data_IF_078524410383
#
_entry.id   IF_078524410383
#
_cell.length_a   1.000
_cell.length_b   1.000
_cell.length_c   1.000
_cell.angle_alpha   90.00
_cell.angle_beta   90.00
_cell.angle_gamma   90.00
#
_symmetry.space_group_name_H-M   'P 1'
#
loop_
_entity.id
_entity.type
_entity.pdbx_description
1 polymer ?
#
# COMPACT_ATOMS: atom_id res chain seq x y z
N UNK A 1 22.40 3.97 -8.19
CA UNK A 1 22.28 2.37 -8.67
C UNK A 1 21.50 2.65 -9.97
N UNK A 2 21.05 2.07 -10.84
CA UNK A 2 20.09 1.57 -11.45
C UNK A 2 19.21 0.68 -11.30
N UNK A 3 18.23 1.23 -11.17
CA UNK A 3 17.55 -0.37 -10.58
C UNK A 3 16.19 -0.41 -11.87
N UNK A 4 16.28 -1.75 -12.06
CA UNK A 4 15.79 -2.21 -13.30
C UNK A 4 14.16 -2.89 -12.91
N UNK A 5 13.33 -1.75 -12.20
CA UNK A 5 11.92 -2.70 -12.17
C UNK A 5 11.05 -3.15 -13.11
N UNK A 6 10.93 -4.36 -13.10
CA UNK A 6 9.99 -4.99 -14.09
C UNK A 6 8.75 -4.26 -14.51
N UNK A 7 8.86 -4.01 -15.48
CA UNK A 7 7.73 -3.33 -16.13
C UNK A 7 6.29 -4.47 -16.08
N UNK A 8 5.40 -4.74 -15.50
CA UNK A 8 4.44 -5.58 -15.34
C UNK A 8 3.03 -5.07 -16.42
N UNK A 9 2.14 -5.34 -17.45
CA UNK A 9 1.26 -4.93 -17.62
C UNK A 9 0.06 -5.30 -16.76
N UNK A 10 -0.71 -4.58 -17.49
CA UNK A 10 -2.53 -4.32 -16.35
C UNK A 10 -2.75 -5.81 -16.17
N UNK A 11 -2.94 -6.70 -17.44
CA UNK A 11 -3.27 -7.88 -17.20
C UNK A 11 -2.72 -8.77 -16.32
N UNK A 12 -1.02 -8.52 -15.48
CA UNK A 12 0.10 -9.18 -15.12
C UNK A 12 -0.57 -8.52 -13.54
N UNK A 13 -0.09 -7.19 -13.42
CA UNK A 13 -0.86 -6.65 -12.18
C UNK A 13 -2.29 -7.12 -11.73
N UNK A 14 -3.30 -7.51 -12.77
CA UNK A 14 -4.78 -7.73 -12.14
C UNK A 14 -4.63 -9.44 -11.69
N UNK A 15 -3.70 -10.02 -12.58
CA UNK A 15 -3.65 -11.77 -12.26
C UNK A 15 -2.72 -11.68 -10.61
N UNK A 16 -2.01 -10.94 -10.47
CA UNK A 16 -1.12 -10.90 -8.99
C UNK A 16 -2.54 -10.81 -8.08
N UNK A 17 -2.37 -9.52 -8.38
CA UNK A 17 -3.79 -9.15 -7.48
C UNK A 17 -5.04 -10.05 -7.18
N UNK A 18 -5.72 -10.38 -8.07
CA UNK A 18 -6.47 -11.39 -7.92
C UNK A 18 -6.08 -12.72 -7.23
N UNK A 19 -5.22 -13.17 -7.42
CA UNK A 19 -4.36 -14.68 -6.75
C UNK A 19 -3.63 -14.07 -5.54
N UNK A 20 -3.54 -12.77 -4.87
CA UNK A 20 -3.18 -12.82 -3.89
C UNK A 20 -4.37 -12.27 -2.86
N UNK A 21 -5.70 -11.32 -3.52
CA UNK A 21 -6.93 -11.65 -3.05
C UNK A 21 -7.52 -12.82 -2.73
N UNK A 22 -6.79 -14.16 -3.66
CA UNK A 22 -7.97 -15.03 -3.36
C UNK A 22 -7.31 -16.24 -2.33
N UNK A 23 -6.20 -15.97 -2.36
CA UNK A 23 -5.37 -16.84 -0.65
C UNK A 23 -5.85 -15.96 0.81
N UNK A 24 -6.78 -14.78 0.96
CA UNK A 24 -6.73 -14.20 2.05
C UNK A 24 -8.19 -14.38 2.18
N UNK A 25 -9.42 -14.04 0.95
CA UNK A 25 -10.20 -14.06 0.99
C UNK A 25 -11.17 -14.81 -0.55
N UNK A 26 -10.97 -16.11 -0.40
CA UNK A 26 -11.43 -17.26 -1.17
C UNK A 26 -12.30 -16.56 -1.83
N UNK A 27 -13.71 -16.45 -0.65
CA UNK A 27 -15.45 -16.05 -1.41
C UNK A 27 -15.40 -14.83 -2.43
N UNK A 28 -14.22 -13.65 -2.55
CA UNK A 28 -14.61 -12.57 -3.64
C UNK A 28 -15.93 -12.02 -3.21
N UNK A 29 -16.22 -11.56 -2.12
CA UNK A 29 -17.76 -11.06 -1.63
C UNK A 29 -17.69 -9.98 -1.46
N UNK A 30 -18.11 -9.17 -2.13
CA UNK A 30 -17.92 -7.39 -2.03
C UNK A 30 -19.10 -7.20 -1.23
N UNK A 31 -18.11 -6.36 -0.13
CA UNK A 31 -17.40 -4.92 -0.50
C UNK A 31 -16.28 -5.30 0.25
N UNK A 32 -14.85 -5.56 -0.24
CA UNK A 32 -13.68 -6.80 0.27
C UNK A 32 -13.01 -6.31 1.50
N UNK A 33 -12.95 -6.76 2.48
CA UNK A 33 -12.65 -6.41 3.81
C UNK A 33 -11.36 -6.36 3.74
N UNK A 34 -10.70 -4.39 3.06
CA UNK A 34 -9.42 -4.76 3.47
C UNK A 34 -8.80 -4.31 4.65
N UNK A 35 -9.36 -3.53 5.60
CA UNK A 35 -8.75 -3.40 7.13
C UNK A 35 -8.59 -4.64 7.52
N UNK A 36 -9.35 -5.79 7.59
CA UNK A 36 -9.13 -7.00 8.60
C UNK A 36 -8.04 -7.91 7.71
N UNK A 37 -7.79 -7.65 6.34
CA UNK A 37 -7.15 -8.61 5.83
C UNK A 37 -5.54 -7.79 5.67
N UNK A 38 -5.67 -6.34 6.44
CA UNK A 38 -4.16 -5.80 6.54
C UNK A 38 -3.86 -6.37 8.33
N UNK A 39 -4.92 -5.76 8.89
CA UNK A 39 -4.59 -6.12 10.25
C UNK A 39 -4.42 -7.37 10.93
N UNK A 40 -5.36 -8.06 10.05
CA UNK A 40 -5.74 -9.65 11.01
C UNK A 40 -4.61 -10.64 10.14
N UNK A 41 -5.09 -10.81 9.06
CA UNK A 41 -4.58 -11.68 8.07
C UNK A 41 -2.75 -11.62 8.11
N UNK A 42 -2.89 -10.41 7.35
CA UNK A 42 -1.35 -9.75 6.88
C UNK A 42 -0.44 -9.06 8.32
N UNK A 43 -1.26 -8.72 9.36
CA UNK A 43 -0.55 -8.33 10.39
C UNK A 43 0.22 -7.26 10.39
N UNK A 44 -0.25 -6.44 9.69
CA UNK A 44 0.15 -4.82 9.60
C UNK A 44 -0.59 -3.95 10.01
N UNK A 45 0.29 -2.94 10.74
CA UNK A 45 -0.98 -1.56 11.73
C UNK A 45 -2.13 -0.96 10.25
N UNK A 46 -2.67 0.22 10.61
CA UNK A 46 -3.10 1.32 9.92
C UNK A 46 -3.28 1.96 10.82
N UNK A 47 -2.88 3.47 10.45
CA UNK A 47 -2.86 4.62 11.28
C UNK A 47 -3.30 5.70 10.48
N UNK A 48 -4.39 6.35 11.24
CA UNK A 48 -4.84 7.45 11.03
C UNK A 48 -4.06 8.92 11.24
N UNK A 49 -3.19 9.25 10.13
CA UNK A 49 -2.49 10.06 10.17
C UNK A 49 -2.90 11.57 10.27
N UNK A 50 -3.60 12.32 11.15
CA UNK A 50 -4.03 13.82 11.13
C UNK A 50 -3.44 15.03 10.31
N UNK A 51 -4.43 15.03 9.40
CA UNK A 51 -3.67 16.44 8.00
C UNK A 51 -2.81 15.81 6.97
N UNK A 52 -2.74 14.55 6.94
CA UNK A 52 -1.78 14.11 5.46
C UNK A 52 -2.07 14.59 4.69
N UNK A 53 -3.18 14.43 3.93
CA UNK A 53 -3.29 15.33 2.61
C UNK A 53 -3.40 16.54 2.84
N UNK A 54 -3.77 17.34 4.01
CA UNK A 54 -3.73 18.62 3.87
C UNK A 54 -2.39 18.93 3.85
N UNK A 55 -1.07 18.74 4.49
CA UNK A 55 -0.30 19.29 4.74
C UNK A 55 0.95 18.47 3.90
N UNK A 56 0.35 17.37 3.25
CA UNK A 56 1.91 16.56 2.37
C UNK A 56 0.94 16.37 0.90
N UNK A 57 0.16 16.91 1.23
CA UNK A 57 -0.58 16.02 -0.91
C UNK A 57 -0.97 14.60 -0.52
N UNK A 58 -0.71 13.65 0.50
CA UNK A 58 -0.72 12.33 0.80
C UNK A 58 -2.04 12.04 1.32
N UNK A 59 -2.74 10.90 0.53
CA UNK A 59 -3.86 10.07 1.10
C UNK A 59 -3.22 8.91 1.76
N UNK A 60 -2.20 8.87 1.94
CA UNK A 60 -1.97 7.29 3.00
C UNK A 60 0.05 6.60 2.07
N UNK A 61 0.57 6.20 2.97
CA UNK A 61 1.74 5.60 2.83
C UNK A 61 2.16 4.47 3.33
N UNK A 62 2.80 3.58 2.70
CA UNK A 62 3.42 2.45 3.71
C UNK A 62 4.69 2.93 4.15
N UNK A 63 5.01 2.75 5.44
CA UNK A 63 6.39 2.87 6.26
C UNK A 63 7.53 2.15 5.62
N UNK A 64 8.47 2.70 5.95
CA UNK A 64 9.90 2.09 4.98
C UNK A 64 10.21 0.45 6.07
N UNK A 65 9.88 0.34 7.34
CA UNK A 65 9.66 -0.83 7.78
C UNK A 65 8.90 -1.86 7.26
N UNK A 66 7.72 -1.37 6.26
CA UNK A 66 6.56 -1.51 5.91
C UNK A 66 5.81 -2.70 7.13
N UNK A 67 5.75 -2.13 8.17
CA UNK A 67 5.05 -2.69 9.24
C UNK A 67 3.63 -1.64 9.78
N UNK A 68 3.35 -0.11 8.58
CA UNK A 68 2.78 0.39 9.34
C UNK A 68 1.77 1.30 8.06
N UNK A 69 0.28 1.39 7.41
CA UNK A 69 -0.22 2.11 6.27
C UNK A 69 -0.31 3.20 6.79
N UNK A 70 0.28 3.89 6.43
CA UNK A 70 -0.16 5.39 7.34
C UNK A 70 -1.28 6.09 5.94
N UNK A 71 -2.71 6.18 6.30
CA UNK A 71 -3.49 6.87 6.10
C UNK A 71 -4.46 8.20 6.63
N UNK A 72 -4.74 9.00 5.61
CA UNK A 72 -5.22 10.50 6.41
C UNK A 72 -6.48 10.39 6.80
N UNK A 73 -6.54 11.28 8.34
CA UNK A 73 -7.29 10.50 8.99
C UNK A 73 -9.20 11.59 8.61
N UNK A 74 -9.25 12.42 7.82
CA UNK A 74 -9.97 12.50 7.59
C UNK A 74 -11.18 11.72 6.42
N UNK A 75 -9.84 10.80 5.48
CA UNK A 75 -10.53 9.96 4.80
C UNK A 75 -10.86 8.58 5.48
N UNK A 76 -9.60 8.07 6.63
CA UNK A 76 -10.52 7.50 7.59
C UNK A 76 -11.22 7.31 8.18
N UNK A 77 -11.81 8.22 8.77
CA UNK A 77 -13.15 8.33 9.61
C UNK A 77 -14.25 8.55 8.64
N UNK A 78 -14.34 9.93 7.36
CA UNK A 78 -15.45 9.84 7.07
C UNK A 78 -15.79 9.64 5.32
N UNK A 79 -14.44 9.24 4.61
CA UNK A 79 -14.57 9.37 3.59
C UNK A 79 -14.59 7.13 2.83
N UNK A 80 -14.92 6.53 4.04
CA UNK A 80 -14.87 4.84 3.29
C UNK A 80 -14.54 4.25 2.21
N UNK A 81 -14.94 4.91 1.19
CA UNK A 81 -14.72 3.99 -0.03
C UNK A 81 -13.17 4.73 -0.91
N UNK A 82 -13.07 5.82 -0.37
CA UNK A 82 -11.94 6.58 -0.76
C UNK A 82 -10.95 5.98 0.63
N UNK A 83 -11.04 5.56 1.71
CA UNK A 83 -9.65 4.95 2.73
C UNK A 83 -9.68 3.48 1.92
N UNK A 84 -11.00 2.73 1.98
CA UNK A 84 -10.53 1.15 1.11
C UNK A 84 -9.74 1.55 -0.17
N UNK A 85 -9.64 1.88 -0.85
CA UNK A 85 -9.29 2.60 -1.96
C UNK A 85 -7.66 2.97 -1.65
N UNK A 86 -7.60 3.28 -0.74
CA UNK A 86 -5.94 4.24 -0.55
C UNK A 86 -5.54 2.87 0.29
N UNK A 87 -6.04 2.35 0.96
CA UNK A 87 -5.34 0.92 1.66
C UNK A 87 -4.91 -0.18 0.63
N UNK A 88 -6.25 -0.55 -0.11
CA UNK A 88 -5.69 -1.17 -1.21
C UNK A 88 -4.38 -1.17 -2.43
N UNK A 89 -4.50 0.36 -2.39
CA UNK A 89 -3.08 0.77 -3.35
C UNK A 89 -1.96 0.61 -2.36
N UNK A 90 -1.80 1.04 -1.21
CA UNK A 90 -0.88 0.72 -0.49
C UNK A 90 -0.19 -0.53 0.11
N UNK A 91 -1.35 -1.76 0.39
CA UNK A 91 -1.09 -2.84 0.46
C UNK A 91 -0.27 -3.22 -1.08
N UNK A 92 -1.01 -2.91 -2.25
CA UNK A 92 -0.56 -3.14 -3.63
C UNK A 92 1.22 -2.48 -3.69
N UNK A 93 1.48 -1.76 -2.66
CA UNK A 93 2.87 -0.94 -2.67
C UNK A 93 3.56 -2.62 -1.64
N UNK A 94 2.90 -2.69 -0.83
CA UNK A 94 3.56 -3.36 -0.15
C UNK A 94 4.26 -5.14 -1.06
N UNK A 95 2.81 -5.90 -1.48
CA UNK A 95 3.11 -6.66 -1.74
C UNK A 95 3.47 -6.75 -3.32
N UNK A 96 3.76 -6.16 -4.65
CA UNK A 96 4.30 -6.12 -5.59
C UNK A 96 5.88 -5.11 -5.36
N UNK A 97 5.91 -4.82 -3.95
CA UNK A 97 7.65 -4.28 -4.26
C UNK A 97 8.22 -4.74 -3.19
N UNK A 98 7.73 -5.80 -2.25
CA UNK A 98 8.48 -6.36 -1.33
C UNK A 98 9.99 -6.86 -1.45
N UNK A 99 10.50 -7.13 -2.72
CA UNK A 99 11.37 -7.59 -2.67
C UNK A 99 12.28 -6.59 -3.23
N UNK A 100 11.90 -5.59 -3.45
CA UNK A 100 12.78 -4.13 -3.53
C UNK A 100 13.01 -3.53 -1.82
N UNK A 101 11.94 -3.39 -0.86
CA UNK A 101 11.98 -3.10 0.03
C UNK A 101 12.97 -4.39 1.06
N UNK A 102 13.25 -5.73 0.76
CA UNK A 102 14.42 -6.62 1.59
C UNK A 102 15.59 -5.82 0.98
N UNK A 103 16.25 -4.90 -0.08
CA UNK A 103 17.05 -4.38 -0.37
C UNK A 103 17.87 -3.47 0.13
N UNK A 104 16.92 -2.52 -0.24
CA UNK A 104 16.96 -0.89 0.01
C UNK A 104 16.95 -0.52 1.23
N UNK A 105 18.54 -0.49 1.91
CA UNK A 105 18.70 0.17 3.20
C UNK A 105 18.73 1.89 2.50
N UNK A 106 17.78 2.72 2.08
CA UNK A 106 17.65 4.11 2.21
C UNK A 106 17.83 4.76 3.39
N UNK A 107 19.19 5.54 2.88
CA UNK A 107 19.82 6.27 3.87
C UNK A 107 19.84 7.41 3.96
N UNK A 108 18.77 8.44 2.80
CA UNK A 108 18.59 9.53 3.01
C UNK A 108 16.59 9.38 2.15
N UNK A 109 15.60 10.07 2.80
CA UNK A 109 14.15 10.20 2.64
C UNK A 109 14.39 10.75 1.61
N UNK A 110 14.93 11.41 0.10
CA UNK A 110 14.30 11.60 -0.49
C UNK A 110 14.66 10.34 -1.97
N UNK A 111 14.82 9.26 -1.40
CA UNK A 111 15.63 8.10 -2.05
C UNK A 111 14.36 6.89 -1.86
N UNK A 112 13.84 7.69 -0.61
CA UNK A 112 12.59 6.74 -0.51
C UNK A 112 11.78 6.96 -0.92
N UNK A 113 12.10 8.65 -1.48
CA UNK A 113 10.37 9.27 -2.65
C UNK A 113 10.22 9.18 -3.80
N UNK A 114 11.80 9.17 -4.58
CA UNK A 114 12.36 8.68 -5.74
C UNK A 114 11.85 7.18 -6.01
N UNK A 115 11.99 6.58 -5.35
CA UNK A 115 11.43 5.22 -5.18
C UNK A 115 9.92 4.97 -5.28
N UNK A 116 9.33 6.05 -4.28
CA UNK A 116 7.99 5.78 -4.34
C UNK A 116 6.84 6.26 -5.50
N UNK A 117 7.58 7.01 -6.24
CA UNK A 117 6.66 7.99 -7.32
C UNK A 117 7.20 7.22 -7.96
N UNK A 118 7.87 6.26 -8.27
CA UNK A 118 8.20 5.76 -9.64
C UNK A 118 8.93 6.26 -9.93
N UNK A 119 9.96 7.14 -9.85
CA UNK A 119 10.82 8.09 -10.60
C UNK A 119 12.08 7.74 -11.02
#
# INVERSE_FOLDING_TARGET
MSFELPRLTYAEIGRKAREFLHELHPSQEIPIPIEEIIELKLRLNIYPFPRLYRDHGLNGFLTADRTTIMVDEIQYDQMHEKCRFTLAHELGHCVLHESFYADLQFKLVHEYMEWREGL
#
